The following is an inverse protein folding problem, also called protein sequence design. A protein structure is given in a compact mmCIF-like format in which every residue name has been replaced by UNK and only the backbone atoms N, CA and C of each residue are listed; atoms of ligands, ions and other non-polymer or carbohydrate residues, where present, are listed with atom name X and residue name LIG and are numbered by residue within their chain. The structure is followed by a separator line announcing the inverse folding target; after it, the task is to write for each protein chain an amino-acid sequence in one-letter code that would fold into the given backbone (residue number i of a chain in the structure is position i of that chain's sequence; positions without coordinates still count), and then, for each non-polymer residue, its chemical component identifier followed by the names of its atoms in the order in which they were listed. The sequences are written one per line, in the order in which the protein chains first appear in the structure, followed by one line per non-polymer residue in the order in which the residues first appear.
data_IF_137748372793
#
_entry.id   IF_137748372793
#
_cell.length_a   1.000
_cell.length_b   1.000
_cell.length_c   1.000
_cell.angle_alpha   90.00
_cell.angle_beta   90.00
_cell.angle_gamma   90.00
#
_symmetry.space_group_name_H-M   'P 1'
#
loop_
_entity.id
_entity.type
_entity.pdbx_description
1 polymer ?
#
# COMPACT_ATOMS: atom_id res chain seq x y z
N UNK A 1 -0.89 3.18 -14.23
CA UNK A 1 -1.18 0.85 -14.66
C UNK A 1 -1.94 1.10 -13.15
N UNK A 2 -2.50 0.01 -12.89
CA UNK A 2 -2.77 -0.32 -11.56
C UNK A 2 -2.91 -1.63 -11.28
N UNK A 3 -1.93 -1.88 -10.08
CA UNK A 3 -1.13 -2.82 -9.84
C UNK A 3 -2.20 -3.51 -8.52
N UNK A 4 -2.13 -4.77 -8.36
CA UNK A 4 -2.29 -5.39 -7.10
C UNK A 4 -1.76 -5.97 -6.18
N UNK A 5 -1.96 -5.89 -4.99
CA UNK A 5 -1.04 -6.57 -4.19
C UNK A 5 -2.05 -6.66 -2.33
N UNK A 6 -1.29 -7.81 -1.28
CA UNK A 6 -1.87 -7.80 -0.03
C UNK A 6 -1.41 -6.86 0.94
N UNK A 7 -1.59 -6.13 1.83
CA UNK A 7 -0.86 -6.09 2.83
C UNK A 7 -0.64 -7.00 3.45
N UNK A 8 0.93 -6.79 3.30
CA UNK A 8 1.98 -7.72 4.69
C UNK A 8 1.83 -6.96 6.14
N UNK A 9 2.12 -5.60 6.20
CA UNK A 9 1.85 -5.49 7.40
C UNK A 9 1.73 -3.07 7.43
N UNK A 10 0.67 -2.90 8.66
CA UNK A 10 0.27 -1.55 8.56
C UNK A 10 0.68 -1.05 10.45
N UNK A 11 1.43 -0.06 10.55
CA UNK A 11 1.74 0.71 11.99
C UNK A 11 0.54 1.80 11.80
N UNK A 12 -0.28 1.58 12.71
CA UNK A 12 -1.01 2.69 12.77
C UNK A 12 -0.47 3.68 13.14
N UNK A 13 0.61 3.47 14.20
CA UNK A 13 1.28 4.93 15.37
C UNK A 13 1.89 5.72 14.32
N UNK A 14 3.07 5.36 13.28
CA UNK A 14 4.01 5.81 12.63
C UNK A 14 3.16 5.86 10.95
N UNK A 15 2.03 5.72 10.84
CA UNK A 15 1.36 5.83 9.39
C UNK A 15 1.62 5.13 8.21
N UNK A 16 2.47 3.90 8.13
CA UNK A 16 2.76 3.40 7.05
C UNK A 16 2.67 2.19 7.02
N UNK A 17 3.07 1.22 6.10
CA UNK A 17 2.95 -0.36 6.37
C UNK A 17 3.51 -0.67 4.32
N UNK A 18 3.37 -2.08 4.35
CA UNK A 18 3.94 -2.61 3.38
C UNK A 18 3.14 -3.70 2.72
N UNK A 19 3.36 -3.41 1.29
CA UNK A 19 2.10 -4.21 0.51
C UNK A 19 3.27 -5.38 -0.18
N UNK A 20 2.52 -6.63 -0.30
CA UNK A 20 2.84 -8.08 -1.36
C UNK A 20 2.52 -7.66 -2.37
N UNK A 21 3.33 -7.47 -3.81
CA UNK A 21 2.88 -7.36 -4.63
C UNK A 21 2.18 -9.01 -5.24
N UNK A 22 1.32 -8.98 -6.07
CA UNK A 22 0.87 -9.91 -6.39
C UNK A 22 1.49 -10.67 -8.19
N UNK A 23 1.86 -9.67 -8.55
CA UNK A 23 2.78 -10.08 -9.22
C UNK A 23 4.53 -10.74 -8.89
N UNK A 24 4.43 -10.37 -7.91
CA UNK A 24 5.70 -10.77 -7.44
C UNK A 24 7.04 -9.82 -6.80
N UNK A 25 7.95 -10.14 -6.44
CA UNK A 25 9.12 -9.26 -6.23
C UNK A 25 8.65 -8.73 -5.14
N UNK A 26 9.96 -7.65 -5.01
CA UNK A 26 9.68 -6.63 -3.19
C UNK A 26 8.80 -6.11 -2.91
N UNK A 27 8.75 -6.65 -1.62
CA UNK A 27 7.58 -5.25 -0.92
C UNK A 27 7.45 -4.26 -1.13
N UNK A 28 6.20 -3.68 -0.97
CA UNK A 28 6.35 -1.94 -1.95
C UNK A 28 6.08 -1.25 -0.37
N UNK A 29 6.30 -0.01 -0.02
CA UNK A 29 6.07 1.04 1.17
C UNK A 29 4.60 1.78 0.88
N UNK A 30 3.70 1.97 1.77
CA UNK A 30 2.99 2.54 1.64
C UNK A 30 2.77 3.76 2.84
N UNK A 31 2.33 5.42 2.46
CA UNK A 31 2.06 5.72 3.34
C UNK A 31 0.95 5.87 3.70
N UNK A 32 -0.08 6.23 5.00
CA UNK A 32 -1.34 6.25 5.18
C UNK A 32 -1.91 7.74 4.09
N UNK A 33 -1.26 8.28 3.99
CA UNK A 33 -1.63 9.28 2.74
C UNK A 33 -1.76 9.15 1.62
N UNK A 34 -1.20 7.89 1.71
CA UNK A 34 -1.84 7.09 -0.07
C UNK A 34 -2.65 6.27 -0.02
N UNK A 35 -3.88 6.57 1.15
CA UNK A 35 -4.76 5.29 0.97
C UNK A 35 -6.07 6.24 0.65
N UNK A 36 -6.82 6.28 -0.22
CA UNK A 36 -7.66 6.45 -0.85
C UNK A 36 -9.25 6.37 -0.46
N UNK A 37 -9.48 5.54 0.41
CA UNK A 37 -10.48 5.04 1.42
C UNK A 37 -10.29 6.26 2.61
N UNK A 38 -11.79 5.87 2.98
CA UNK A 38 -12.16 6.66 4.50
C UNK A 38 -10.61 6.44 5.34
N UNK A 39 -9.96 7.39 5.75
CA UNK A 39 -8.94 7.48 6.25
C UNK A 39 -8.75 7.29 7.90
N UNK A 40 -10.29 6.91 8.43
CA UNK A 40 -10.48 6.32 9.71
C UNK A 40 -10.55 4.73 9.91
N UNK A 41 -10.11 4.34 8.48
CA UNK A 41 -10.42 2.64 8.43
C UNK A 41 -8.69 2.18 8.15
N UNK A 42 -8.17 1.98 9.15
CA UNK A 42 -6.94 1.30 8.51
C UNK A 42 -6.98 0.18 7.86
N UNK A 43 -5.58 0.01 7.15
CA UNK A 43 -5.53 -1.01 6.46
C UNK A 43 -6.14 -2.72 6.93
N UNK A 44 -6.04 -3.65 7.00
CA UNK A 44 -6.13 -5.23 7.27
C UNK A 44 -4.58 -5.50 7.21
N UNK A 45 -3.99 -6.19 7.96
CA UNK A 45 -2.79 -7.69 7.25
C UNK A 45 -4.37 -8.18 6.18
N UNK A 46 -3.28 -8.85 5.43
CA UNK A 46 -3.85 -9.89 4.26
C UNK A 46 -5.00 -9.65 3.16
N UNK A 47 -5.26 -8.22 3.38
CA UNK A 47 -6.47 -7.31 2.48
C UNK A 47 -5.98 -7.36 1.26
N UNK A 48 -6.84 -7.57 0.28
CA UNK A 48 -5.98 -7.25 -0.92
C UNK A 48 -6.62 -5.81 -1.54
N UNK A 49 -5.32 -5.23 -2.25
CA UNK A 49 -5.72 -3.68 -2.75
C UNK A 49 -5.26 -3.45 -3.99
N UNK A 50 -6.16 -2.66 -4.62
CA UNK A 50 -5.05 -2.24 -6.02
C UNK A 50 -4.09 -0.50 -5.23
N UNK A 51 -3.30 -0.50 -6.37
CA UNK A 51 -2.54 0.72 -5.99
C UNK A 51 -2.09 1.12 -7.31
N UNK A 52 -1.14 2.49 -7.10
CA UNK A 52 -0.27 2.44 -8.30
C UNK A 52 1.26 2.85 -8.14
N UNK A 53 2.10 2.28 -8.88
CA UNK A 53 3.61 2.33 -8.17
C UNK A 53 3.92 3.92 -8.81
N UNK A 54 4.81 4.14 -7.62
CA UNK A 54 5.20 5.36 -7.91
C UNK A 54 6.59 5.78 -6.79
N UNK A 55 7.29 6.49 -7.12
CA UNK A 55 9.10 6.95 -6.65
C UNK A 55 9.14 8.31 -6.03
N UNK A 56 9.41 7.67 -4.69
CA UNK A 56 9.82 8.75 -3.27
C UNK A 56 11.46 8.54 -3.15
N UNK A 57 12.09 9.68 -3.33
CA UNK A 57 13.44 9.62 -2.89
C UNK A 57 14.06 8.19 -3.38
N UNK A 58 13.81 7.76 -4.96
CA UNK A 58 14.70 6.69 -5.59
C UNK A 58 14.16 5.47 -4.90
N UNK A 59 12.74 5.53 -4.22
CA UNK A 59 12.54 3.88 -3.45
C UNK A 59 11.25 4.01 -3.90
N UNK A 60 10.79 2.61 -4.46
CA UNK A 60 9.24 2.45 -4.90
C UNK A 60 8.24 2.98 -3.81
N UNK A 61 7.16 3.28 -3.98
CA UNK A 61 6.19 3.29 -3.07
C UNK A 61 4.94 3.04 -4.01
N UNK A 62 3.97 3.03 -3.13
CA UNK A 62 2.18 2.61 -3.25
C UNK A 62 1.44 3.52 -3.14
N UNK A 63 0.88 3.96 -4.16
CA UNK A 63 0.24 5.35 -4.33
C UNK A 63 -1.45 4.75 -4.78
N UNK A 64 -2.12 5.91 -3.90
CA UNK A 64 -3.75 5.58 -4.61
C UNK A 64 -4.22 4.63 -4.39
N UNK A 65 -4.09 3.97 -3.13
CA UNK A 65 -4.65 2.48 -2.62
C UNK A 65 -5.86 2.50 -2.31
N UNK A 66 -6.64 1.44 -3.30
CA UNK A 66 -7.95 1.23 -2.99
C UNK A 66 -8.37 -0.03 -2.45
N UNK A 67 -9.46 -0.31 -2.01
CA UNK A 67 -9.88 -1.47 -1.66
C UNK A 67 -10.03 -2.31 -2.82
N UNK A 68 -9.46 -3.69 -3.20
CA UNK A 68 -9.93 -4.34 -4.22
C UNK A 68 -11.14 -5.51 -4.37
#
# INVERSE_FOLDING_TARGET
MTLFGTVKSFDSVQGHGQITPEAGGDMIRFDKSAIAWDKKTDPTVGQRLSYEAGNSNDQPRALNLKTA
#
